data_IF_643420689260
#
_entry.id   IF_643420689260
#
_cell.length_a   1.000
_cell.length_b   1.000
_cell.length_c   1.000
_cell.angle_alpha   90.00
_cell.angle_beta   90.00
_cell.angle_gamma   90.00
#
_symmetry.space_group_name_H-M   'P 1'
#
loop_
_entity.id
_entity.type
_entity.pdbx_description
1 polymer ?
#
# COMPACT_ATOMS: atom_id res chain seq x y z
N UNK A 1 -6.14 -8.99 7.03
CA UNK A 1 -5.84 -7.48 7.01
C UNK A 1 -4.39 -7.12 7.28
N UNK A 2 -3.14 -8.23 7.97
CA UNK A 2 -2.08 -7.79 8.48
C UNK A 2 -0.91 -7.67 7.98
N UNK A 3 -0.94 -8.43 6.30
CA UNK A 3 -0.12 -8.86 5.54
C UNK A 3 0.02 -7.28 4.42
N UNK A 4 -1.17 -6.63 4.13
CA UNK A 4 -1.29 -5.48 3.95
C UNK A 4 -0.23 -4.15 4.33
N UNK A 5 -0.95 -4.40 5.83
CA UNK A 5 0.17 -3.45 6.35
C UNK A 5 1.41 -3.87 6.45
N UNK A 6 1.43 -4.10 6.61
CA UNK A 6 2.88 -4.85 6.45
C UNK A 6 3.95 -4.86 5.81
N UNK A 7 3.07 -5.47 4.41
CA UNK A 7 3.73 -4.97 3.11
C UNK A 7 4.45 -3.97 2.30
N UNK A 8 3.13 -2.87 3.07
CA UNK A 8 3.35 -2.01 2.68
C UNK A 8 4.04 -1.24 3.31
N UNK A 9 4.25 -0.66 4.68
CA UNK A 9 4.60 -0.69 5.28
C UNK A 9 6.39 -0.99 5.69
N UNK A 10 6.88 -1.64 5.27
CA UNK A 10 8.26 -2.17 5.08
C UNK A 10 9.05 -1.21 4.28
N UNK A 11 9.73 -1.24 4.65
CA UNK A 11 10.82 0.16 3.69
C UNK A 11 12.04 -1.13 3.11
N UNK A 12 12.25 -0.81 1.43
CA UNK A 12 13.74 -1.37 1.03
C UNK A 12 14.41 -1.50 1.91
N UNK A 13 14.69 -0.13 2.25
CA UNK A 13 16.20 0.29 2.59
C UNK A 13 16.23 1.18 4.04
N UNK A 14 16.91 0.83 4.86
CA UNK A 14 17.13 1.70 6.08
C UNK A 14 17.02 3.16 5.86
N UNK A 15 16.24 3.88 6.73
CA UNK A 15 16.06 5.61 5.57
C UNK A 15 15.21 5.87 4.88
N UNK A 16 14.46 4.79 4.44
CA UNK A 16 13.48 4.84 3.14
C UNK A 16 12.27 5.19 3.83
N UNK A 17 10.95 6.04 2.95
CA UNK A 17 9.28 5.68 3.20
C UNK A 17 8.85 5.02 1.92
N UNK A 18 8.16 3.97 2.01
CA UNK A 18 7.16 3.57 0.99
C UNK A 18 5.83 4.64 0.77
N UNK A 19 5.69 4.68 -0.76
CA UNK A 19 4.79 5.72 -0.15
C UNK A 19 3.18 4.63 -0.95
N UNK A 20 2.17 4.97 -0.78
CA UNK A 20 0.72 3.92 -1.22
C UNK A 20 0.01 5.21 -2.12
N UNK A 21 -0.24 5.27 -3.14
CA UNK A 21 -0.95 6.07 -4.18
C UNK A 21 -2.62 5.67 -4.08
N UNK A 22 -3.40 6.33 -3.40
CA UNK A 22 -4.64 5.66 -3.67
C UNK A 22 -5.92 6.88 -4.26
N UNK A 23 -6.93 6.61 -4.71
CA UNK A 23 -7.78 7.62 -5.32
C UNK A 23 -8.56 8.25 -4.19
N UNK A 24 -9.64 9.51 -4.36
CA UNK A 24 -10.09 9.74 -3.19
C UNK A 24 -11.00 8.71 -2.23
N UNK A 25 -12.03 8.34 -3.13
CA UNK A 25 -12.76 6.95 -2.76
C UNK A 25 -12.32 6.07 -1.70
N UNK A 26 -10.87 6.07 -1.78
CA UNK A 26 -10.32 4.63 -1.54
C UNK A 26 -9.29 5.05 0.21
N UNK A 27 -9.14 6.41 -0.13
CA UNK A 27 -9.14 7.49 1.04
C UNK A 27 -10.16 7.58 2.21
N UNK A 28 -11.07 7.70 1.40
CA UNK A 28 -12.55 7.96 2.14
C UNK A 28 -12.49 6.91 3.04
N UNK A 29 -12.80 5.40 2.20
CA UNK A 29 -13.06 4.21 3.04
C UNK A 29 -12.13 4.13 3.81
N UNK A 30 -10.85 3.99 4.05
CA UNK A 30 -10.29 4.28 5.40
C UNK A 30 -10.69 4.59 6.43
N UNK A 31 -10.95 4.47 8.04
CA UNK A 31 -11.48 4.60 8.71
C UNK A 31 -10.63 6.06 9.27
N UNK A 32 -11.23 7.08 9.76
CA UNK A 32 -10.98 7.90 10.00
C UNK A 32 -9.57 8.69 10.91
N UNK A 33 -9.43 7.60 12.35
CA UNK A 33 -8.79 7.35 12.92
C UNK A 33 -7.32 6.25 12.62
N UNK A 34 -7.46 5.78 11.57
CA UNK A 34 -6.36 5.41 10.83
C UNK A 34 -5.57 5.99 9.77
N UNK A 35 -6.65 6.85 9.13
CA UNK A 35 -6.20 7.63 8.09
C UNK A 35 -5.14 8.90 8.74
N UNK A 36 -4.06 9.61 7.84
CA UNK A 36 -3.28 8.84 7.08
C UNK A 36 -2.52 7.87 7.23
N UNK A 37 -2.61 6.92 6.81
CA UNK A 37 -1.80 5.27 7.31
C UNK A 37 -0.76 5.22 8.04
N UNK A 38 -0.51 5.20 8.98
CA UNK A 38 0.83 5.35 8.91
C UNK A 38 2.43 4.67 8.67
N UNK A 39 3.46 4.92 9.29
CA UNK A 39 4.72 4.52 8.57
C UNK A 39 4.69 4.59 6.83
N UNK A 40 4.36 5.23 6.15
CA UNK A 40 4.04 5.31 4.58
C UNK A 40 3.66 7.06 4.37
N UNK A 41 4.27 7.35 3.41
CA UNK A 41 3.72 8.54 2.22
C UNK A 41 2.26 8.22 1.90
N UNK A 42 1.28 9.03 2.67
CA UNK A 42 -0.33 8.72 1.41
C UNK A 42 -0.65 9.84 0.60
N UNK A 43 -0.50 8.98 -0.72
CA UNK A 43 -0.84 9.47 -1.91
C UNK A 43 -2.16 9.62 -2.33
N UNK A 44 -2.84 10.87 -2.36
CA UNK A 44 -4.45 10.96 -2.46
C UNK A 44 -4.47 11.60 -3.81
N UNK A 45 -4.86 10.82 -5.19
CA UNK A 45 -5.38 11.33 -6.30
C UNK A 45 -6.84 11.50 -6.42
N UNK A 46 -7.12 13.25 -6.67
CA UNK A 46 -8.58 13.76 -6.72
C UNK A 46 -8.46 14.97 -8.07
N UNK A 47 -9.58 14.92 -8.57
CA UNK A 47 -9.95 15.84 -9.24
C UNK A 47 -10.39 17.33 -9.07
N UNK A 48 -10.47 17.40 -7.80
CA UNK A 48 -11.57 18.38 -6.74
C UNK A 48 -10.03 19.57 -6.94
N UNK A 49 -10.09 20.61 -7.80
CA UNK A 49 -9.56 21.34 -7.95
C UNK A 49 -9.93 22.76 -6.73
N UNK A 50 -11.09 22.76 -6.08
CA UNK A 50 -11.11 23.65 -4.90
C UNK A 50 -10.25 23.35 -3.41
N UNK A 51 -9.86 22.51 -3.44
CA UNK A 51 -8.56 22.43 -2.58
C UNK A 51 -9.13 21.99 -0.84
N UNK A 52 -10.58 21.72 -0.69
CA UNK A 52 -11.00 21.22 0.38
C UNK A 52 -10.50 19.49 1.07
N UNK A 53 -10.58 18.72 -0.08
CA UNK A 53 -9.90 17.48 0.26
C UNK A 53 -8.53 17.72 0.07
N UNK A 54 -7.71 18.96 -0.30
CA UNK A 54 -6.21 18.50 0.55
C UNK A 54 -6.04 19.64 1.50
N UNK A 55 -6.99 20.69 2.29
CA UNK A 55 -6.97 21.18 3.49
C UNK A 55 -7.70 19.52 4.72
N UNK A 56 -8.52 18.92 4.19
CA UNK A 56 -8.91 17.78 4.97
C UNK A 56 -7.59 16.68 5.12
N UNK A 57 -6.67 16.18 4.26
CA UNK A 57 -6.12 15.02 4.23
C UNK A 57 -4.79 15.79 4.78
N UNK A 58 -4.58 17.49 4.60
CA UNK A 58 -3.53 17.58 5.69
C UNK A 58 -3.35 17.89 7.03
N UNK A 59 -5.24 18.90 7.68
CA UNK A 59 -5.31 18.46 8.91
C UNK A 59 -5.57 16.91 9.26
N UNK A 60 -6.13 15.94 8.71
CA UNK A 60 -6.10 14.89 9.55
C UNK A 60 -4.14 14.03 9.54
N UNK A 61 -3.50 14.40 8.44
CA UNK A 61 -2.18 14.23 8.68
C UNK A 61 -1.64 14.65 10.28
N UNK A 62 -1.74 16.11 10.29
CA UNK A 62 -1.39 16.84 11.67
C UNK A 62 -1.87 15.75 12.79
N UNK A 63 -3.37 15.95 13.05
CA UNK A 63 -3.92 15.27 13.71
C UNK A 63 -3.21 13.69 14.02
N UNK A 64 -2.99 12.73 13.37
CA UNK A 64 -1.78 11.50 12.87
C UNK A 64 -0.72 12.02 13.67
N UNK A 65 -0.09 12.79 13.08
CA UNK A 65 1.60 13.14 13.86
C UNK A 65 1.52 13.18 15.33
N UNK A 66 0.66 14.05 15.85
CA UNK A 66 0.36 14.14 17.08
C UNK A 66 0.15 13.18 17.47
N UNK A 67 -0.74 12.48 17.25
CA UNK A 67 -1.39 11.30 18.34
C UNK A 67 0.26 9.90 18.15
N UNK A 68 0.39 10.20 17.15
CA UNK A 68 1.59 8.93 16.95
C UNK A 68 3.12 9.77 17.91
N UNK A 69 3.19 10.71 18.04
CA UNK A 69 4.24 12.14 18.52
C UNK A 69 4.08 11.62 20.36
N UNK A 70 2.45 11.26 20.87
CA UNK A 70 2.14 11.14 22.50
C UNK A 70 2.31 9.81 22.37
N UNK A 71 1.98 8.54 21.69
CA UNK A 71 2.27 7.31 22.03
C UNK A 71 3.26 6.49 21.81
N UNK A 72 4.81 7.46 21.07
CA UNK A 72 5.77 7.22 21.16
C UNK A 72 6.70 7.81 22.74
N UNK A 73 5.66 8.71 23.11
CA UNK A 73 6.07 9.28 24.31
C UNK A 73 5.63 8.43 25.29
N UNK A 74 4.81 7.73 25.45
CA UNK A 74 4.23 7.40 26.13
C UNK A 74 4.91 5.60 26.60
N UNK A 75 5.30 5.51 25.43
CA UNK A 75 6.23 4.13 25.24
C UNK A 75 7.67 3.97 25.45
N UNK A 76 8.40 5.18 25.09
CA UNK A 76 9.51 5.85 25.51
C UNK A 76 9.51 5.79 27.34
N UNK A 77 8.54 6.17 27.93
CA UNK A 77 8.47 6.44 29.18
C UNK A 77 8.34 4.88 30.26
N UNK A 78 7.49 3.70 28.92
CA UNK A 78 7.17 2.71 30.30
C UNK A 78 7.95 1.59 29.78
N UNK A 79 9.11 1.78 28.43
CA UNK A 79 10.42 1.37 28.19
C UNK A 79 11.47 1.68 29.48
N UNK A 80 11.27 2.69 29.75
CA UNK A 80 12.57 3.35 30.99
C UNK A 80 11.99 3.55 32.45
N UNK A 81 10.80 2.94 32.83
CA UNK A 81 10.23 2.23 33.87
C UNK A 81 10.64 0.73 33.80
N UNK A 82 10.63 -0.17 32.62
CA UNK A 82 10.97 -1.28 32.51
C UNK A 82 12.59 -1.49 32.66
N UNK A 83 13.48 -0.69 32.47
CA UNK A 83 15.06 -0.91 32.53
C UNK A 83 15.31 -1.56 31.84
N UNK A 84 15.02 -1.33 30.13
CA UNK A 84 15.58 -2.00 28.91
C UNK A 84 16.67 -0.89 28.47
N UNK A 85 18.03 -0.99 28.73
CA UNK A 85 18.95 -0.36 27.94
C UNK A 85 18.85 -0.44 26.64
N UNK A 86 18.33 0.87 25.94
CA UNK A 86 18.59 1.40 24.45
C UNK A 86 19.53 0.72 23.74
N UNK A 87 19.88 0.02 23.41
CA UNK A 87 20.89 -0.18 22.29
C UNK A 87 20.95 0.40 21.15
N UNK A 88 21.94 1.23 20.39
CA UNK A 88 22.41 2.29 19.80
C UNK A 88 21.71 2.23 18.46
N UNK A 89 21.52 3.48 17.79
CA UNK A 89 21.33 3.78 16.55
C UNK A 89 20.00 2.97 16.01
N UNK A 90 18.69 2.88 16.42
CA UNK A 90 17.35 2.55 15.57
C UNK A 90 17.58 2.74 13.92
N UNK A 91 17.39 1.96 13.17
CA UNK A 91 17.54 2.52 11.67
C UNK A 91 16.41 3.58 11.77
N UNK A 92 16.45 4.72 10.73
CA UNK A 92 15.31 5.95 11.03
C UNK A 92 14.10 5.07 10.45
N UNK A 93 13.56 4.83 11.07
CA UNK A 93 11.72 4.21 11.22
C UNK A 93 10.68 5.12 9.53
N UNK A 94 10.58 4.62 9.30
CA UNK A 94 9.42 5.12 7.97
C UNK A 94 8.84 6.12 8.40
N UNK A 95 8.75 7.33 7.77
CA UNK A 95 7.99 7.99 8.35
C UNK A 95 6.06 8.47 7.82
N UNK A 96 5.29 9.22 8.58
CA UNK A 96 4.05 9.15 7.95
C UNK A 96 3.89 10.32 7.59
N UNK A 97 3.45 10.48 6.10
CA UNK A 97 3.22 11.62 5.33
C UNK A 97 1.79 11.78 4.61
N UNK A 98 1.48 12.82 3.93
CA UNK A 98 0.49 12.92 2.72
C UNK A 98 0.57 14.10 1.74
N UNK A 99 0.13 13.61 0.61
CA UNK A 99 0.39 14.80 -0.29
C UNK A 99 -1.00 14.48 -1.13
N UNK A 100 -1.57 15.56 -1.66
CA UNK A 100 -2.79 15.39 -2.89
C UNK A 100 -2.45 16.06 -4.07
N UNK A 101 -2.49 15.15 -5.04
CA UNK A 101 -2.34 15.46 -6.68
C UNK A 101 -3.44 15.39 -7.00
N UNK A 102 -3.16 15.66 -8.72
CA UNK A 102 -4.69 16.01 -9.63
C UNK A 102 -4.47 14.49 -10.13
N UNK A 103 -3.75 13.56 -10.68
CA UNK A 103 -3.39 12.68 -11.55
C UNK A 103 -2.46 11.59 -10.64
N UNK A 104 -2.19 10.48 -11.42
CA UNK A 104 -1.49 9.36 -10.50
C UNK A 104 0.46 9.58 -11.38
N UNK A 105 0.19 10.79 -12.82
CA UNK A 105 1.50 10.98 -13.06
C UNK A 105 1.79 11.89 -12.51
N UNK A 106 1.49 12.99 -12.01
CA UNK A 106 1.32 14.24 -10.83
C UNK A 106 2.07 13.53 -9.59
N UNK A 107 1.06 12.46 -9.02
CA UNK A 107 1.63 11.23 -7.94
C UNK A 107 2.72 11.18 -8.24
N UNK A 108 2.90 10.34 -8.85
CA UNK A 108 4.58 9.60 -9.46
C UNK A 108 6.04 11.15 -9.52
N UNK A 109 5.51 12.16 -10.17
CA UNK A 109 6.78 13.21 -10.22
C UNK A 109 6.80 14.30 -9.04
N UNK A 110 5.51 14.49 -8.40
CA UNK A 110 5.67 14.45 -6.97
C UNK A 110 6.49 13.34 -5.51
N UNK A 111 6.36 12.48 -5.79
CA UNK A 111 7.04 11.87 -5.11
C UNK A 111 8.88 11.74 -5.38
N UNK A 112 9.01 11.67 -6.48
CA UNK A 112 10.08 11.87 -7.08
C UNK A 112 10.62 12.82 -7.02
N UNK A 113 10.31 14.04 -6.83
CA UNK A 113 10.77 15.53 -6.41
C UNK A 113 10.84 15.53 -4.82
N UNK A 114 9.80 15.38 -3.98
CA UNK A 114 9.88 15.61 -3.02
C UNK A 114 11.03 14.17 -1.66
N UNK A 115 11.06 13.38 -2.42
CA UNK A 115 11.60 12.27 -1.64
C UNK A 115 12.45 11.22 -2.44
N UNK A 116 12.59 11.05 -3.87
CA UNK A 116 13.21 10.11 -4.37
C UNK A 116 14.85 11.11 -4.14
N UNK A 117 14.48 12.27 -5.02
CA UNK A 117 15.80 13.65 -4.81
C UNK A 117 16.74 13.15 -3.69
N UNK A 118 16.09 13.21 -2.46
CA UNK A 118 16.94 13.44 -1.14
C UNK A 118 16.95 11.71 -0.93
N UNK A 119 16.76 10.77 -1.58
CA UNK A 119 16.77 9.48 -1.35
C UNK A 119 16.23 8.88 -0.73
N UNK A 120 15.23 9.39 0.39
CA UNK A 120 14.05 8.72 0.80
C UNK A 120 13.04 7.40 0.62
N UNK A 121 12.77 7.92 -0.46
CA UNK A 121 11.78 7.62 -1.71
C UNK A 121 12.24 5.66 -1.50
N UNK A 122 10.91 4.96 -0.82
CA UNK A 122 11.22 3.61 -1.11
C UNK A 122 10.24 2.51 -2.43
N UNK A 123 9.66 1.86 -1.98
CA UNK A 123 8.94 1.09 -3.01
C UNK A 123 7.35 2.29 -2.75
N UNK A 124 7.22 2.11 -4.54
CA UNK A 124 5.68 2.48 -4.54
C UNK A 124 4.72 1.79 -4.92
N UNK A 125 3.62 1.76 -3.86
CA UNK A 125 2.27 0.90 -3.96
C UNK A 125 0.96 1.44 -4.99
N UNK A 126 0.57 1.37 -5.44
CA UNK A 126 -0.89 1.32 -5.76
C UNK A 126 -1.74 0.63 -5.48
N UNK A 127 -2.94 1.35 -4.66
CA UNK A 127 -3.04 0.58 -4.05
C UNK A 127 -5.13 1.25 -3.65
N UNK A 128 -5.25 1.07 -5.06
CA UNK A 128 -6.55 1.30 -5.59
C UNK A 128 -7.24 2.93 -5.58
N UNK A 129 -8.56 2.63 -5.69
CA UNK A 129 -9.15 1.68 -6.49
C UNK A 129 -9.19 1.19 -8.06
N UNK A 130 -10.71 0.72 -8.70
CA UNK A 130 -10.49 0.93 -9.67
C UNK A 130 -9.84 1.63 -10.90
N UNK A 131 -10.67 3.23 -10.73
CA UNK A 131 -9.74 4.17 -11.66
C UNK A 131 -8.26 4.00 -11.78
N UNK A 132 -8.09 4.19 -10.11
CA UNK A 132 -6.28 4.03 -10.35
C UNK A 132 -5.68 2.96 -10.51
N UNK A 133 -6.02 1.61 -10.26
CA UNK A 133 -5.58 1.07 -10.92
C UNK A 133 -5.75 0.89 -11.89
N UNK A 134 -6.66 1.19 -13.26
CA UNK A 134 -6.66 0.85 -14.34
C UNK A 134 -5.65 2.47 -14.76
N UNK A 135 -5.30 3.42 -14.04
CA UNK A 135 -4.76 4.06 -14.98
C UNK A 135 -2.85 3.98 -15.02
N UNK A 136 -2.88 2.97 -13.62
CA UNK A 136 -1.49 2.46 -13.18
C UNK A 136 -0.74 1.14 -14.46
N UNK A 137 -2.22 0.88 -14.68
CA UNK A 137 -1.71 -0.37 -15.74
C UNK A 137 -1.69 0.23 -16.91
N UNK A 138 -2.45 1.11 -17.63
CA UNK A 138 -2.24 1.99 -18.56
C UNK A 138 -0.90 2.83 -19.06
N UNK A 139 0.12 2.97 -17.73
CA UNK A 139 0.75 3.85 -17.78
C UNK A 139 1.95 2.95 -18.55
N UNK A 140 2.83 3.67 -19.89
CA UNK A 140 3.46 3.08 -20.73
C UNK A 140 5.00 3.15 -19.80
N UNK A 141 6.13 2.38 -20.44
CA UNK A 141 7.30 2.31 -20.21
C UNK A 141 7.85 4.15 -20.75
N UNK A 142 7.53 5.05 -19.31
CA UNK A 142 7.60 6.38 -19.46
C UNK A 142 9.25 6.10 -18.30
N UNK A 143 10.26 6.99 -18.62
CA UNK A 143 11.65 7.12 -17.88
C UNK A 143 11.19 8.12 -16.96
N UNK A 144 11.90 7.26 -15.46
CA UNK A 144 12.67 6.29 -14.86
C UNK A 144 11.72 5.19 -15.36
N UNK A 145 12.02 3.88 -16.23
CA UNK A 145 11.32 3.32 -16.59
C UNK A 145 10.65 1.88 -15.15
N UNK A 146 9.54 2.19 -14.98
CA UNK A 146 8.82 1.55 -13.81
C UNK A 146 7.91 -0.10 -14.12
N UNK A 147 8.62 -0.66 -14.14
CA UNK A 147 7.99 -2.14 -13.94
C UNK A 147 6.92 -2.44 -13.42
N UNK A 148 5.54 -2.71 -13.96
CA UNK A 148 4.24 -2.98 -13.40
C UNK A 148 4.13 -4.33 -13.02
N UNK A 149 3.76 -4.38 -11.73
CA UNK A 149 3.61 -5.92 -11.16
C UNK A 149 2.69 -5.46 -10.11
N UNK A 150 1.70 -6.91 -9.88
CA UNK A 150 0.48 -6.88 -8.97
C UNK A 150 0.93 -7.66 -7.95
N UNK A 151 0.75 -7.52 -6.85
CA UNK A 151 0.34 -8.91 -5.61
C UNK A 151 -1.01 -8.70 -5.10
N UNK A 152 -1.56 -9.60 -5.57
CA UNK A 152 -3.05 -10.09 -5.67
C UNK A 152 -3.00 -10.66 -4.32
N UNK A 153 -4.18 -10.35 -3.43
CA UNK A 153 -4.72 -11.36 -2.54
C UNK A 153 -6.18 -12.37 -3.16
N UNK A 154 -6.11 -13.66 -3.66
CA UNK A 154 -6.92 -14.05 -4.03
C UNK A 154 -8.36 -14.52 -2.46
N UNK A 155 -9.50 -14.05 -2.49
CA UNK A 155 -10.47 -14.33 -1.87
C UNK A 155 -11.00 -15.59 -2.18
N UNK A 156 -11.85 -16.38 -1.45
CA UNK A 156 -12.83 -17.13 -1.71
C UNK A 156 -13.47 -17.35 -0.30
N UNK A 157 -14.89 -17.55 -0.77
CA UNK A 157 -15.90 -18.21 0.41
C UNK A 157 -15.49 -19.70 0.21
N UNK A 158 -15.65 -20.35 1.45
CA UNK A 158 -15.90 -21.65 1.85
C UNK A 158 -16.76 -21.71 1.50
N UNK A 159 -17.09 -23.54 0.66
CA UNK A 159 -18.31 -24.13 0.12
C UNK A 159 -18.95 -24.11 1.78
N UNK A 160 -20.43 -23.91 1.31
CA UNK A 160 -21.28 -24.19 2.18
C UNK A 160 -21.24 -25.92 2.13
N UNK A 161 -22.50 -26.61 3.55
CA UNK A 161 -22.92 -27.85 3.55
C UNK A 161 -23.27 -28.03 2.42
N UNK A 162 -24.18 -27.20 1.30
CA UNK A 162 -24.43 -27.96 -0.11
C UNK A 162 -23.34 -27.86 -1.09
N UNK A 163 -21.96 -27.77 -0.92
CA UNK A 163 -20.42 -27.57 -1.74
C UNK A 163 -20.57 -26.41 -2.67
N UNK A 164 -21.07 -25.44 -2.55
CA UNK A 164 -21.05 -24.55 -3.04
C UNK A 164 -20.54 -23.11 -3.06
N UNK A 165 -19.71 -22.53 -2.57
CA UNK A 165 -19.06 -21.27 -2.44
C UNK A 165 -20.33 -19.98 -2.97
N UNK A 166 -20.39 -19.34 -2.00
CA UNK A 166 -21.35 -18.60 -2.40
C UNK A 166 -20.55 -17.46 -3.13
N UNK A 167 -20.63 -16.57 -4.10
CA UNK A 167 -20.40 -15.36 -4.31
C UNK A 167 -20.20 -14.39 -3.71
N UNK A 168 -19.46 -12.88 -3.78
CA UNK A 168 -19.56 -12.18 -2.87
C UNK A 168 -20.49 -10.47 -4.13
N UNK A 169 -21.02 -10.29 -3.69
CA UNK A 169 -21.70 -9.09 -4.09
C UNK A 169 -20.97 -8.08 -4.34
N UNK A 170 -20.26 -7.82 -5.68
CA UNK A 170 -19.31 -6.57 -5.89
C UNK A 170 -19.81 -5.90 -7.19
N UNK A 171 -20.02 -4.21 -6.72
CA UNK A 171 -20.18 -3.03 -7.61
C UNK A 171 -19.12 -2.87 -8.33
N UNK A 172 -17.77 -3.00 -7.80
CA UNK A 172 -16.59 -2.45 -8.53
C UNK A 172 -15.24 -3.85 -8.95
N UNK A 173 -14.59 -3.49 -10.04
CA UNK A 173 -14.36 -5.36 -10.03
C UNK A 173 -12.31 -4.21 -10.63
N UNK A 174 -11.47 -5.19 -10.67
CA UNK A 174 -10.18 -5.05 -10.95
C UNK A 174 -10.05 -4.95 -12.54
N UNK A 175 -9.50 -3.83 -13.12
CA UNK A 175 -9.64 -3.51 -14.39
C UNK A 175 -8.38 -4.27 -15.48
N UNK A 176 -8.77 -5.72 -15.16
CA UNK A 176 -8.08 -6.40 -16.19
C UNK A 176 -9.02 -7.33 -16.88
N UNK A 177 -8.85 -7.52 -18.10
CA UNK A 177 -9.58 -8.68 -18.62
C UNK A 177 -8.61 -10.54 -18.28
N UNK A 178 -7.55 -10.36 -17.79
CA UNK A 178 -7.15 -11.60 -17.24
C UNK A 178 -5.59 -11.55 -17.25
N UNK A 179 -5.08 -11.96 -16.19
CA UNK A 179 -3.40 -12.17 -15.94
C UNK A 179 -2.40 -12.74 -16.39
N UNK A 180 -3.17 -13.85 -17.55
CA UNK A 180 -2.32 -14.81 -18.58
C UNK A 180 -1.22 -14.23 -19.15
N UNK A 181 -0.75 -14.91 -20.32
CA UNK A 181 0.77 -14.40 -20.83
C UNK A 181 -0.03 -14.09 -22.07
N UNK A 182 -1.63 -14.78 -22.51
CA UNK A 182 -2.41 -14.20 -23.69
C UNK A 182 -2.50 -12.45 -23.63
N UNK A 183 -2.09 -11.83 -22.22
CA UNK A 183 -3.15 -10.69 -22.07
C UNK A 183 -1.74 -9.70 -21.38
N UNK A 184 -0.60 -10.72 -21.88
CA UNK A 184 0.85 -9.92 -21.25
C UNK A 184 1.07 -9.95 -19.90
N UNK A 185 1.21 -10.62 -19.21
CA UNK A 185 1.46 -10.86 -18.15
C UNK A 185 1.96 -12.92 -17.55
N UNK A 186 2.38 -12.22 -16.24
CA UNK A 186 3.64 -13.95 -16.17
C UNK A 186 3.35 -13.53 -15.05
N UNK A 187 2.34 -15.17 -14.13
CA UNK A 187 2.53 -15.64 -13.06
C UNK A 187 4.00 -15.41 -12.35
N UNK A 188 4.43 -14.73 -11.40
CA UNK A 188 5.69 -14.56 -10.37
C UNK A 188 5.71 -15.92 -9.75
N UNK A 189 6.60 -16.31 -9.25
CA UNK A 189 6.89 -17.68 -8.01
C UNK A 189 6.85 -16.84 -6.59
N UNK A 190 6.63 -17.69 -5.93
CA UNK A 190 6.29 -17.37 -4.13
C UNK A 190 7.50 -16.83 -3.84
N UNK A 191 8.64 -16.71 -4.12
CA UNK A 191 10.13 -16.40 -3.94
C UNK A 191 10.12 -15.13 -4.07
N UNK A 192 9.90 -14.82 -5.77
CA UNK A 192 9.63 -13.90 -6.35
C UNK A 192 9.01 -12.93 -5.56
N UNK A 193 7.48 -12.87 -5.33
CA UNK A 193 6.66 -11.98 -4.69
C UNK A 193 7.38 -11.83 -3.47
N UNK A 194 7.84 -12.88 -2.73
CA UNK A 194 8.66 -12.36 -0.80
C UNK A 194 9.74 -11.53 -1.25
N UNK A 195 10.25 -11.61 -2.17
CA UNK A 195 11.42 -10.64 -2.50
C UNK A 195 10.28 -9.30 -2.98
N UNK A 196 9.57 -9.14 -3.23
CA UNK A 196 8.83 -8.01 -3.79
C UNK A 196 8.43 -7.00 -2.81
N UNK A 197 7.54 -8.22 -1.48
CA UNK A 197 6.95 -7.47 -0.34
C UNK A 197 7.60 -7.68 0.70
N UNK A 198 8.62 -8.16 0.96
CA UNK A 198 9.74 -8.50 2.01
C UNK A 198 9.01 -9.37 3.04
N UNK A 199 8.43 -10.68 3.19
CA UNK A 199 8.22 -11.55 3.93
C UNK A 199 7.78 -12.27 3.25
N UNK A 200 8.21 -13.51 3.64
CA UNK A 200 7.61 -14.63 3.55
C UNK A 200 6.19 -15.17 3.03
N UNK A 201 6.07 -15.36 1.42
CA UNK A 201 5.05 -15.56 1.30
C UNK A 201 4.74 -17.31 0.30
N UNK A 202 4.05 -18.38 0.56
CA UNK A 202 3.95 -19.31 0.23
C UNK A 202 3.26 -19.95 -1.18
N UNK A 203 2.51 -18.56 -1.56
CA UNK A 203 1.46 -19.23 -2.67
C UNK A 203 0.25 -19.74 -2.83
N UNK A 204 0.23 -20.81 -0.87
CA UNK A 204 -0.81 -21.68 -0.42
C UNK A 204 -2.13 -20.95 -0.31
N UNK A 205 -2.81 -21.72 -0.13
CA UNK A 205 -4.22 -21.07 0.41
C UNK A 205 -4.23 -21.56 2.14
N UNK A 206 -4.69 -19.84 2.51
CA UNK A 206 -4.47 -20.16 4.34
C UNK A 206 -6.39 -19.98 4.54
N UNK A 207 -6.62 -20.47 5.41
CA UNK A 207 -7.56 -20.28 6.13
C UNK A 207 -7.75 -18.85 6.79
N UNK A 208 -8.87 -17.72 6.29
CA UNK A 208 -9.00 -16.83 7.37
C UNK A 208 -10.52 -16.38 7.39
N UNK A 209 -10.92 -17.59 9.15
CA UNK A 209 -12.43 -16.92 9.35
C UNK A 209 -13.00 -17.70 8.55
N UNK A 210 -13.74 -17.28 7.74
CA UNK A 210 -14.88 -17.98 6.78
C UNK A 210 -14.73 -17.60 4.99
N UNK A 211 -13.52 -17.57 5.15
CA UNK A 211 -12.90 -17.21 3.91
C UNK A 211 -11.54 -17.91 3.59
N UNK A 212 -11.04 -18.46 2.58
CA UNK A 212 -9.69 -19.24 2.02
C UNK A 212 -9.24 -17.90 1.31
N UNK A 213 -7.83 -17.68 1.66
CA UNK A 213 -7.17 -15.95 0.99
C UNK A 213 -5.57 -16.72 0.29
N UNK A 214 -5.34 -16.45 -0.89
CA UNK A 214 -4.12 -17.02 -1.27
C UNK A 214 -2.98 -15.62 -2.01
N UNK A 215 -1.83 -15.24 -1.85
CA UNK A 215 -1.03 -14.17 -2.18
C UNK A 215 -0.04 -14.61 -3.12
N UNK A 216 -0.62 -14.16 -4.25
CA UNK A 216 0.32 -14.01 -5.80
C UNK A 216 0.47 -13.09 -5.95
N UNK A 217 1.49 -13.19 -7.27
CA UNK A 217 1.72 -12.24 -8.10
C UNK A 217 2.07 -12.09 -9.61
N UNK A 218 2.02 -10.92 -10.11
CA UNK A 218 2.33 -10.93 -11.62
C UNK A 218 2.77 -10.02 -12.29
N UNK A 219 3.73 -10.29 -13.10
CA UNK A 219 4.53 -8.94 -13.64
C UNK A 219 4.17 -8.62 -15.09
N UNK A 220 4.48 -7.44 -15.91
CA UNK A 220 3.51 -7.16 -16.87
C UNK A 220 4.66 -8.07 -17.44
N UNK A 221 4.57 -8.89 -18.94
CA UNK A 221 5.49 -9.19 -19.96
C UNK A 221 5.75 -7.85 -20.60
N UNK A 222 6.79 -7.56 -21.05
CA UNK A 222 7.13 -6.71 -22.24
C UNK A 222 7.04 -6.62 -23.46
#
# INVERSE_FOLDING_TARGET
MSFFARATSRAPTPGTTNAIIMGRKTYDSVPKHLRPLGKRISVVVTRDTTGVVREGVLKELEARKVKMAETARAKAAAEAEAGKESSGASPEEPITDALVTTSLDAALSELDTVYGSCGRLGKIYVIGGAEIYGAALRMKAVEPRRPVRIVMTNVVRRAGDDGVAKEFECDTFFPVEGLGAENGWRTASADEVSEWVGESVTGEWIQDGEVEVQMVGYERLE
#
